data_IF_972251265914
#
_entry.id   IF_972251265914
#
_cell.length_a   1.000
_cell.length_b   1.000
_cell.length_c   1.000
_cell.angle_alpha   90.00
_cell.angle_beta   90.00
_cell.angle_gamma   90.00
#
_symmetry.space_group_name_H-M   'P 1'
#
loop_
_entity.id
_entity.type
_entity.pdbx_description
1 polymer ?
#
# COMPACT_ATOMS: atom_id res chain seq x y z
N UNK A 1 -6.44 -8.02 16.81
CA UNK A 1 -5.26 -7.54 15.66
C UNK A 1 -5.14 -5.90 16.16
N UNK A 2 -6.06 -5.44 16.72
CA UNK A 2 -6.43 -3.72 16.92
C UNK A 2 -6.94 -3.59 18.16
N UNK A 3 -7.36 -5.06 18.72
CA UNK A 3 -8.62 -5.60 19.70
C UNK A 3 -7.44 -4.75 21.65
N UNK A 4 -5.90 -4.94 21.46
CA UNK A 4 -5.62 -4.59 22.27
C UNK A 4 -4.87 -2.70 22.78
N UNK A 5 -5.58 -2.18 21.80
CA UNK A 5 -5.35 -0.41 21.64
C UNK A 5 -6.45 0.11 22.60
N UNK A 6 -6.90 0.82 23.50
CA UNK A 6 -7.79 1.41 24.39
C UNK A 6 -8.18 2.46 23.32
N UNK A 7 -8.67 2.32 22.32
CA UNK A 7 -9.00 3.57 21.25
C UNK A 7 -10.35 2.66 20.12
N UNK A 8 -11.41 3.56 20.14
CA UNK A 8 -12.23 3.60 19.21
C UNK A 8 -12.05 3.67 17.88
N UNK A 9 -12.43 2.48 17.32
CA UNK A 9 -11.91 2.68 16.16
C UNK A 9 -12.76 2.55 14.85
N UNK A 10 -12.72 2.40 13.81
CA UNK A 10 -14.07 1.82 12.57
C UNK A 10 -13.15 1.42 11.18
N UNK A 11 -13.62 0.57 10.67
CA UNK A 11 -12.53 -0.07 9.35
C UNK A 11 -13.34 0.50 8.36
N UNK A 12 -13.33 1.10 7.35
CA UNK A 12 -14.20 1.77 5.83
C UNK A 12 -13.29 0.48 4.84
N UNK A 13 -13.80 0.28 3.97
CA UNK A 13 -13.49 -0.28 2.86
C UNK A 13 -14.09 0.28 1.33
N UNK A 14 -13.03 0.68 0.32
CA UNK A 14 -13.15 1.19 -0.45
C UNK A 14 -12.62 0.27 -1.81
N UNK A 15 -13.25 0.63 -2.75
CA UNK A 15 -13.04 0.06 -4.10
C UNK A 15 -12.37 1.08 -5.45
N UNK A 16 -13.10 2.22 -5.41
CA UNK A 16 -13.13 3.08 -5.94
C UNK A 16 -12.69 4.33 -5.46
N UNK A 17 -12.64 5.43 -6.29
CA UNK A 17 -12.29 6.76 -6.13
C UNK A 17 -13.68 7.19 -5.09
N UNK A 18 -14.34 7.02 -5.92
CA UNK A 18 -15.66 7.80 -5.03
C UNK A 18 -15.82 7.34 -3.85
N UNK A 19 -15.81 5.90 -3.34
CA UNK A 19 -16.21 5.30 -1.98
C UNK A 19 -15.21 5.82 -1.22
N UNK A 20 -13.29 6.60 -1.52
CA UNK A 20 -13.11 7.08 -0.80
C UNK A 20 -13.74 8.67 -0.19
N UNK A 21 -14.42 9.41 -1.13
CA UNK A 21 -14.91 10.49 -0.90
C UNK A 21 -15.93 10.20 -0.32
N UNK A 22 -17.07 9.00 -0.73
CA UNK A 22 -18.25 9.23 0.38
C UNK A 22 -17.94 8.98 1.61
N UNK A 23 -16.79 8.13 1.95
CA UNK A 23 -16.32 7.77 3.08
C UNK A 23 -15.99 8.93 4.22
N UNK A 24 -14.98 10.15 3.48
CA UNK A 24 -14.78 11.05 3.97
C UNK A 24 -15.44 11.96 4.45
N UNK A 25 -16.56 12.42 3.50
CA UNK A 25 -17.72 13.14 3.47
C UNK A 25 -18.57 12.96 4.53
N UNK A 26 -18.78 11.77 4.65
CA UNK A 26 -20.08 11.09 5.40
C UNK A 26 -19.98 10.46 7.07
N UNK A 27 -19.12 10.01 7.19
CA UNK A 27 -18.33 9.35 8.12
C UNK A 27 -17.18 9.77 8.82
N UNK A 28 -16.28 10.28 8.37
CA UNK A 28 -14.94 10.71 9.03
C UNK A 28 -15.32 12.03 10.24
N UNK A 29 -16.55 12.72 10.11
CA UNK A 29 -16.16 13.76 11.34
C UNK A 29 -16.15 13.92 12.72
N UNK A 30 -16.95 12.41 13.16
CA UNK A 30 -16.30 12.08 14.44
C UNK A 30 -14.87 11.37 14.91
N UNK A 31 -14.32 11.67 13.99
CA UNK A 31 -12.86 10.65 14.39
C UNK A 31 -11.60 11.80 14.59
N UNK A 32 -11.13 11.57 15.53
CA UNK A 32 -9.54 12.04 15.77
C UNK A 32 -8.81 12.17 14.84
N UNK A 33 -8.43 11.26 13.75
CA UNK A 33 -7.67 10.56 13.25
C UNK A 33 -8.17 9.74 11.82
N UNK A 34 -7.15 9.95 11.13
CA UNK A 34 -7.44 9.35 9.88
C UNK A 34 -6.28 7.98 9.62
N UNK A 35 -6.19 6.70 9.55
CA UNK A 35 -5.23 5.56 9.19
C UNK A 35 -5.68 5.24 7.37
N UNK A 36 -4.57 5.09 6.48
CA UNK A 36 -5.18 4.52 4.95
C UNK A 36 -4.52 3.76 5.07
N UNK A 37 -4.90 2.63 3.88
CA UNK A 37 -4.53 1.59 3.55
C UNK A 37 -3.39 1.71 2.47
N UNK A 38 -3.11 2.93 2.23
CA UNK A 38 -1.33 3.65 1.70
C UNK A 38 -1.96 5.17 1.17
N UNK A 39 -0.40 5.27 0.71
CA UNK A 39 -0.34 6.94 0.50
C UNK A 39 -1.32 7.34 -0.55
N UNK A 40 -2.04 6.87 -1.45
CA UNK A 40 -2.86 7.18 -2.45
C UNK A 40 -4.22 7.56 -2.10
N UNK A 41 -4.89 6.92 -0.82
CA UNK A 41 -5.83 7.63 -0.08
C UNK A 41 -5.97 9.02 0.82
N UNK A 42 -4.43 8.74 1.39
CA UNK A 42 -4.12 9.99 1.99
C UNK A 42 -3.87 11.21 1.67
N UNK A 43 -3.02 10.98 0.27
CA UNK A 43 -2.89 12.13 -0.80
C UNK A 43 -4.28 12.96 -1.25
N UNK A 44 -4.89 11.86 -1.44
CA UNK A 44 -6.50 11.84 -1.64
C UNK A 44 -6.97 13.35 -1.28
N UNK A 45 -7.07 12.82 0.39
CA UNK A 45 -7.79 13.54 1.16
C UNK A 45 -7.17 15.10 1.34
N UNK A 46 -5.91 15.17 1.30
CA UNK A 46 -5.38 16.33 1.02
C UNK A 46 -5.59 17.26 0.07
N UNK A 47 -5.45 16.28 -1.32
CA UNK A 47 -5.89 17.17 -2.42
C UNK A 47 -7.01 18.00 -2.32
N UNK A 48 -7.95 17.19 -2.48
CA UNK A 48 -9.76 17.70 -2.30
C UNK A 48 -9.90 18.08 -1.18
N UNK A 49 -9.83 17.95 0.22
CA UNK A 49 -10.02 18.87 1.37
C UNK A 49 -8.66 19.67 2.03
N UNK A 50 -8.48 20.49 1.39
CA UNK A 50 -7.53 21.26 2.01
C UNK A 50 -7.91 21.81 3.55
N UNK A 51 -9.08 22.27 3.57
CA UNK A 51 -9.25 22.30 5.17
C UNK A 51 -8.85 21.07 6.16
N UNK A 52 -8.97 20.17 5.95
CA UNK A 52 -8.19 18.89 6.66
C UNK A 52 -7.39 19.32 7.52
N UNK A 53 -7.40 19.03 9.26
CA UNK A 53 -6.24 19.29 10.09
C UNK A 53 -6.19 17.92 10.95
N UNK A 54 -7.01 17.02 10.97
CA UNK A 54 -6.64 15.75 11.52
C UNK A 54 -5.13 15.15 11.21
N UNK A 55 -4.66 15.14 11.85
CA UNK A 55 -3.49 13.35 11.43
C UNK A 55 -3.87 12.45 10.55
N UNK A 56 -3.22 12.47 9.40
CA UNK A 56 -3.82 11.54 8.93
C UNK A 56 -2.42 10.96 8.05
N UNK A 57 -2.15 9.17 9.12
CA UNK A 57 -1.44 8.13 8.71
C UNK A 57 -1.43 7.26 7.75
N UNK A 58 -0.32 6.58 7.09
CA UNK A 58 -0.82 5.64 5.80
C UNK A 58 0.24 4.30 6.23
N UNK A 59 -0.14 3.47 5.21
CA UNK A 59 1.09 2.11 5.68
C UNK A 59 1.88 2.81 3.83
N UNK A 60 3.05 2.18 4.44
CA UNK A 60 3.70 2.59 3.15
C UNK A 60 4.14 1.22 3.02
N UNK A 61 5.33 0.39 2.25
CA UNK A 61 5.81 -0.77 1.93
C UNK A 61 6.49 -1.25 2.92
N UNK A 62 5.67 -2.77 4.09
CA UNK A 62 6.34 -2.76 4.91
C UNK A 62 7.52 -4.25 4.01
N UNK A 63 8.89 -3.78 4.02
CA UNK A 63 10.29 -4.95 3.65
C UNK A 63 10.31 -6.21 4.65
N UNK A 64 9.88 -5.71 5.90
CA UNK A 64 9.41 -7.15 6.73
C UNK A 64 8.71 -8.08 5.81
N UNK A 65 7.27 -7.60 6.02
CA UNK A 65 6.14 -8.32 5.18
C UNK A 65 6.76 -8.98 3.53
N UNK A 66 7.71 -8.15 2.88
CA UNK A 66 7.31 -8.57 1.98
C UNK A 66 8.76 -9.44 1.65
N UNK A 67 9.49 -9.92 2.56
CA UNK A 67 10.18 -11.16 2.41
C UNK A 67 9.83 -11.89 3.46
N UNK A 68 8.85 -12.11 3.97
CA UNK A 68 8.05 -13.03 4.48
C UNK A 68 7.18 -13.79 3.67
N UNK A 69 6.90 -12.83 2.63
CA UNK A 69 5.79 -13.53 2.02
C UNK A 69 6.91 -13.96 0.33
N UNK A 70 7.73 -13.83 0.06
CA UNK A 70 8.71 -14.63 -0.21
C UNK A 70 9.16 -16.20 0.17
N UNK A 71 9.90 -15.87 1.55
CA UNK A 71 9.73 -16.84 2.35
C UNK A 71 8.51 -18.11 2.61
N UNK A 72 7.12 -17.65 2.26
CA UNK A 72 6.08 -18.85 2.43
C UNK A 72 6.34 -18.92 1.03
N UNK A 73 6.17 -18.19 -0.15
CA UNK A 73 6.33 -18.98 -1.43
C UNK A 73 7.17 -19.79 -1.84
N UNK A 74 8.78 -19.57 -1.28
CA UNK A 74 9.90 -20.22 -1.33
C UNK A 74 9.08 -21.65 -0.64
N UNK A 75 8.61 -21.60 0.34
CA UNK A 75 8.46 -23.00 1.08
C UNK A 75 6.95 -23.45 0.89
N UNK A 76 6.11 -23.16 -0.10
CA UNK A 76 5.05 -23.89 -0.90
C UNK A 76 5.39 -23.92 -2.63
N UNK A 77 6.58 -23.36 -2.79
CA UNK A 77 7.33 -23.53 -4.30
C UNK A 77 8.79 -23.74 -3.86
N UNK A 78 9.10 -24.98 -3.75
CA UNK A 78 10.39 -25.31 -3.69
C UNK A 78 11.60 -25.07 -5.37
N UNK A 79 11.32 -24.67 -5.83
CA UNK A 79 11.43 -24.80 -7.05
C UNK A 79 11.21 -23.46 -8.34
N UNK A 80 11.14 -22.18 -6.88
CA UNK A 80 10.29 -20.83 -7.56
C UNK A 80 11.98 -20.39 -7.80
N UNK A 81 11.57 -19.79 -9.27
CA UNK A 81 12.56 -19.16 -10.17
C UNK A 81 12.56 -17.86 -9.91
N UNK A 82 12.83 -17.10 -9.04
CA UNK A 82 12.67 -15.48 -8.88
C UNK A 82 13.10 -14.45 -10.53
N UNK A 83 13.65 -15.36 -11.70
CA UNK A 83 13.37 -14.64 -13.09
C UNK A 83 12.11 -14.68 -13.31
N UNK A 84 10.77 -15.62 -12.77
CA UNK A 84 10.04 -15.99 -13.49
C UNK A 84 8.96 -15.45 -12.37
N UNK A 85 9.49 -14.50 -11.75
CA UNK A 85 8.05 -13.97 -10.83
C UNK A 85 8.28 -12.54 -11.15
N UNK A 86 7.53 -11.49 -11.80
CA UNK A 86 7.56 -10.24 -11.28
C UNK A 86 6.85 -9.63 -10.44
N UNK A 87 7.20 -8.85 -10.30
CA UNK A 87 7.28 -7.57 -8.59
C UNK A 87 7.70 -6.25 -8.79
N UNK A 88 6.31 -5.66 -9.33
CA UNK A 88 6.22 -4.26 -9.53
C UNK A 88 6.59 -3.67 -8.39
N UNK A 89 6.36 -4.01 -7.03
CA UNK A 89 6.97 -3.43 -5.90
C UNK A 89 8.55 -2.91 -5.92
N UNK A 90 9.39 -3.23 -6.81
CA UNK A 90 10.98 -3.09 -6.88
C UNK A 90 10.99 -3.12 -8.59
N UNK A 91 10.70 -3.43 -9.02
CA UNK A 91 10.80 -3.45 -10.54
C UNK A 91 10.26 -1.92 -11.33
N UNK A 92 9.56 -1.44 -10.73
CA UNK A 92 9.28 -0.53 -11.25
C UNK A 92 10.08 1.18 -10.94
N UNK A 93 11.01 0.76 -10.30
CA UNK A 93 11.87 1.52 -9.92
C UNK A 93 13.57 0.93 -10.17
N UNK A 94 13.49 -0.01 -11.58
CA UNK A 94 14.66 -0.39 -12.16
C UNK A 94 15.12 -1.66 -11.46
N UNK A 95 15.02 -2.16 -10.49
CA UNK A 95 15.17 -3.18 -9.55
C UNK A 95 14.66 -4.45 -10.39
N UNK A 96 15.74 -4.66 -10.92
CA UNK A 96 15.15 -6.85 -11.11
C UNK A 96 15.01 -7.47 -9.63
N UNK A 97 13.75 -8.03 -9.62
CA UNK A 97 13.36 -8.59 -8.41
C UNK A 97 14.49 -10.05 -8.24
N UNK A 98 15.58 -10.54 -9.06
CA UNK A 98 16.68 -11.72 -8.71
C UNK A 98 17.39 -10.92 -8.16
N UNK A 99 18.16 -9.51 -8.53
CA UNK A 99 19.21 -8.53 -7.55
C UNK A 99 18.65 -8.60 -6.29
N UNK A 100 17.42 -8.10 -6.24
CA UNK A 100 17.09 -7.15 -4.78
C UNK A 100 17.07 -8.70 -3.90
N UNK A 101 16.39 -9.87 -3.94
CA UNK A 101 16.70 -10.84 -2.99
C UNK A 101 17.71 -11.48 -2.61
N UNK A 102 18.97 -11.39 -3.86
CA UNK A 102 20.25 -11.94 -3.55
C UNK A 102 20.86 -10.62 -3.08
N UNK A 103 20.39 -9.91 -3.04
CA UNK A 103 20.97 -8.53 -1.48
C UNK A 103 22.33 -7.69 -2.64
N UNK A 104 21.99 -7.84 -4.28
CA UNK A 104 22.48 -6.98 -4.97
C UNK A 104 22.15 -5.38 -4.39
N UNK A 105 20.92 -5.40 -4.61
CA UNK A 105 20.19 -4.13 -5.10
C UNK A 105 19.68 -3.48 -3.70
N UNK A 106 19.43 -2.87 -3.33
CA UNK A 106 18.77 -2.50 -1.95
C UNK A 106 17.27 -2.41 -2.22
N UNK A 107 16.31 -2.21 -1.19
CA UNK A 107 14.95 -1.78 -1.22
C UNK A 107 15.04 -0.50 -2.05
N UNK A 108 14.37 -0.33 -3.01
CA UNK A 108 14.29 1.00 -3.77
C UNK A 108 13.65 2.48 -2.52
N UNK A 109 14.80 3.27 -2.49
CA UNK A 109 13.80 4.50 -1.22
C UNK A 109 12.50 4.97 -2.42
N UNK A 110 11.47 4.05 -1.93
CA UNK A 110 9.99 4.48 -1.93
C UNK A 110 9.75 6.09 -1.52
N UNK A 111 10.31 7.03 -1.97
CA UNK A 111 10.09 8.62 -1.05
C UNK A 111 8.40 8.72 -1.59
N UNK A 112 8.09 8.95 -0.12
CA UNK A 112 6.72 9.55 -0.10
C UNK A 112 6.84 10.91 -1.03
N UNK A 113 5.69 10.77 -1.77
CA UNK A 113 5.53 11.60 -2.44
C UNK A 113 5.09 12.92 -1.75
N UNK A 114 5.36 14.25 -1.72
CA UNK A 114 4.73 15.07 -1.12
C UNK A 114 3.24 15.73 -1.76
N UNK A 115 2.78 16.37 -0.68
CA UNK A 115 1.35 16.66 -1.48
C UNK A 115 1.28 17.42 -2.44
N UNK A 116 2.38 18.46 -2.59
CA UNK A 116 2.72 19.26 -3.80
C UNK A 116 2.91 18.20 -5.46
N UNK A 117 3.36 17.10 -5.21
CA UNK A 117 3.73 16.05 -6.30
C UNK A 117 3.16 15.45 -6.57
N UNK A 118 1.66 14.97 -5.71
CA UNK A 118 0.73 14.31 -5.98
C UNK A 118 0.18 14.23 -7.33
N UNK A 119 0.21 13.61 -8.34
CA UNK A 119 -0.24 13.62 -9.35
C UNK A 119 -1.94 12.23 -9.75
N UNK A 120 -2.50 12.98 -9.35
CA UNK A 120 -3.51 11.30 -9.26
C UNK A 120 -3.92 10.74 -10.91
N UNK A 121 -3.86 11.59 -12.02
CA UNK A 121 -3.55 11.09 -13.11
C UNK A 121 -2.90 10.64 -13.70
N UNK A 122 -1.85 10.73 -13.31
CA UNK A 122 -0.16 9.90 -13.54
C UNK A 122 -0.54 8.64 -12.40
N UNK A 123 -0.88 8.15 -11.32
CA UNK A 123 -0.74 7.80 -10.19
C UNK A 123 -1.76 6.53 -10.95
N UNK A 124 -2.85 6.41 -11.11
CA UNK A 124 -3.87 6.21 -12.27
C UNK A 124 -3.24 5.45 -12.81
N UNK A 125 -2.65 6.13 -13.72
CA UNK A 125 -1.71 5.90 -15.39
C UNK A 125 -0.60 4.78 -14.90
N UNK A 126 -0.33 4.49 -13.71
CA UNK A 126 1.01 3.85 -13.39
C UNK A 126 -0.34 2.74 -12.91
N UNK A 127 -0.86 2.12 -12.17
CA UNK A 127 -1.83 1.36 -11.84
C UNK A 127 -2.52 0.29 -13.22
N UNK A 128 -2.44 1.32 -13.84
CA UNK A 128 -3.57 0.91 -15.37
C UNK A 128 -2.16 0.28 -16.12
N UNK A 129 -0.76 0.91 -16.29
CA UNK A 129 0.30 0.21 -16.61
C UNK A 129 0.52 -1.26 -15.95
N UNK A 130 1.01 -0.71 -14.81
CA UNK A 130 1.15 -2.43 -14.23
C UNK A 130 0.46 -3.56 -14.20
N UNK A 131 -1.04 -3.25 -13.70
CA UNK A 131 -2.22 -4.00 -14.72
C UNK A 131 -1.63 -4.93 -15.72
N UNK A 132 -1.91 -3.97 -16.86
CA UNK A 132 -1.70 -4.54 -18.33
C UNK A 132 -0.11 -5.06 -18.37
N UNK A 133 1.01 -4.78 -17.69
CA UNK A 133 2.60 -5.30 -17.89
C UNK A 133 2.42 -6.69 -17.10
N UNK A 134 1.07 -7.31 -15.55
CA UNK A 134 1.21 -8.39 -14.96
C UNK A 134 0.68 -9.09 -16.13
N UNK A 135 -0.28 -8.67 -16.73
CA UNK A 135 -1.43 -9.66 -17.62
C UNK A 135 -0.84 -10.27 -18.86
N UNK A 136 0.26 -9.36 -19.48
CA UNK A 136 0.37 -9.31 -20.70
C UNK A 136 1.63 -10.11 -19.99
N UNK A 137 2.54 -9.95 -19.42
CA UNK A 137 3.59 -11.29 -18.83
C UNK A 137 3.34 -12.50 -18.56
N UNK A 138 1.99 -12.37 -17.92
CA UNK A 138 1.24 -13.66 -17.69
C UNK A 138 1.01 -14.32 -18.82
N UNK A 139 0.03 -13.97 -19.91
CA UNK A 139 -0.18 -14.68 -21.28
C UNK A 139 0.82 -15.46 -22.38
N UNK A 140 2.04 -14.25 -22.27
CA UNK A 140 3.35 -14.26 -22.81
C UNK A 140 3.87 -15.54 -21.90
N UNK A 141 3.74 -15.84 -21.39
CA UNK A 141 4.15 -17.55 -20.37
C UNK A 141 5.49 -16.69 -19.53
N UNK A 142 6.01 -15.59 -19.46
CA UNK A 142 7.47 -15.07 -18.82
C UNK A 142 7.47 -15.36 -17.57
N UNK A 143 5.86 -15.27 -16.80
CA UNK A 143 6.10 -15.35 -15.15
C UNK A 143 5.19 -16.56 -15.02
N UNK A 144 5.78 -17.14 -14.09
CA UNK A 144 4.42 -18.42 -13.06
C UNK A 144 3.93 -17.48 -11.99
N UNK A 145 4.56 -16.66 -11.68
CA UNK A 145 3.64 -15.57 -10.50
C UNK A 145 3.95 -14.25 -10.57
N UNK A 146 3.12 -13.47 -9.83
CA UNK A 146 3.20 -12.34 -9.77
C UNK A 146 3.01 -11.41 -8.31
N UNK A 147 3.09 -10.50 -8.15
CA UNK A 147 3.61 -9.66 -6.91
C UNK A 147 3.55 -8.32 -7.19
N UNK A 148 1.72 -7.72 -6.52
CA UNK A 148 1.87 -6.56 -6.57
C UNK A 148 2.07 -6.13 -5.27
N UNK A 149 2.52 -4.37 -5.69
CA UNK A 149 2.65 -3.38 -4.24
C UNK A 149 0.53 -2.45 -4.64
N UNK A 150 -0.08 -3.01 -5.52
CA UNK A 150 -1.29 -1.69 -5.70
C UNK A 150 -2.27 -3.01 -5.64
N UNK A 151 -2.95 -2.74 -3.87
CA UNK A 151 -4.24 -3.66 -3.68
C UNK A 151 -5.28 -3.20 -4.61
N UNK A 152 -5.58 -2.30 -5.22
CA UNK A 152 -6.40 -1.76 -6.25
C UNK A 152 -6.78 -2.77 -7.16
N UNK A 153 -5.24 -3.17 -7.91
CA UNK A 153 -5.42 -3.99 -9.20
C UNK A 153 -5.66 -5.64 -8.74
N UNK A 154 -5.55 -6.20 -7.77
CA UNK A 154 -5.17 -7.54 -7.19
C UNK A 154 -6.78 -8.82 -7.90
N UNK A 155 -8.19 -7.84 -7.34
CA UNK A 155 -9.08 -8.74 -8.16
C UNK A 155 -9.16 -9.02 -9.30
N UNK A 156 -8.65 -7.74 -10.41
CA UNK A 156 -9.01 -7.83 -11.17
C UNK A 156 -7.88 -8.93 -12.01
N UNK A 157 -6.41 -8.40 -11.49
CA UNK A 157 -5.64 -9.52 -12.06
C UNK A 157 -5.77 -11.23 -12.03
N UNK A 158 -6.63 -11.54 -10.58
CA UNK A 158 -7.10 -12.79 -10.62
C UNK A 158 -8.47 -12.94 -11.20
N UNK A 159 -9.30 -12.12 -11.84
CA UNK A 159 -10.04 -12.19 -12.81
C UNK A 159 -9.68 -12.48 -14.65
N UNK A 160 -7.93 -12.12 -14.49
CA UNK A 160 -7.50 -12.44 -15.78
C UNK A 160 -6.69 -13.69 -15.51
N UNK A 161 -7.14 -14.50 -14.40
CA UNK A 161 -5.99 -15.56 -13.82
C UNK A 161 -4.35 -15.68 -13.70
N UNK A 162 -4.01 -13.95 -13.21
CA UNK A 162 -2.91 -14.22 -12.80
C UNK A 162 -2.54 -14.54 -11.59
N UNK A 163 -1.76 -15.36 -11.27
CA UNK A 163 -1.33 -15.68 -10.17
C UNK A 163 -0.37 -14.72 -9.36
N UNK A 164 -1.51 -14.12 -8.28
CA UNK A 164 -1.02 -12.77 -7.91
C UNK A 164 -1.15 -13.13 -6.29
N UNK A 165 -0.15 -12.20 -5.60
CA UNK A 165 -0.02 -12.10 -4.47
C UNK A 165 0.34 -10.55 -3.93
N UNK A 166 -0.25 -10.20 -2.70
CA UNK A 166 -0.06 -8.57 -2.05
C UNK A 166 0.45 -9.11 -0.54
N UNK A 167 1.91 -8.23 0.05
CA UNK A 167 2.48 -8.18 0.92
C UNK A 167 1.78 -7.30 1.55
N UNK A 168 1.28 -8.07 2.54
CA UNK A 168 0.34 -7.55 3.73
C UNK A 168 0.97 -7.08 4.55
N UNK A 169 0.54 -5.95 5.31
CA UNK A 169 1.63 -5.77 6.46
C UNK A 169 1.37 -6.39 7.45
N UNK A 170 2.61 -6.13 8.21
CA UNK A 170 3.23 -6.77 9.30
C UNK A 170 2.40 -6.34 10.80
N UNK A 171 1.84 -7.64 11.36
CA UNK A 171 1.11 -6.70 12.68
C UNK A 171 1.92 -5.94 13.68
N UNK A 172 3.07 -6.09 13.69
CA UNK A 172 4.60 -4.77 14.14
C UNK A 172 4.07 -3.61 13.71
N UNK A 173 4.06 -3.82 12.02
CA UNK A 173 3.92 -2.31 11.11
C UNK A 173 2.79 -1.66 11.86
N UNK A 174 1.86 -2.59 11.43
CA UNK A 174 0.21 -2.04 11.75
C UNK A 174 0.33 -1.22 13.29
N UNK A 175 0.79 -1.75 14.25
CA UNK A 175 0.96 -1.42 15.26
C UNK A 175 1.80 -0.16 15.80
N UNK A 176 2.79 0.16 14.93
CA UNK A 176 3.75 1.36 15.04
C UNK A 176 3.07 2.37 14.24
N UNK A 177 2.09 1.98 13.80
CA UNK A 177 1.64 2.69 12.61
C UNK A 177 0.32 3.79 13.88
N UNK A 178 -0.45 2.79 14.27
CA UNK A 178 -1.35 2.77 15.13
C UNK A 178 -0.96 4.29 15.99
N UNK A 179 0.62 3.23 16.41
CA UNK A 179 1.09 4.39 17.69
C UNK A 179 1.52 5.66 17.04
N UNK A 180 1.99 5.79 15.94
CA UNK A 180 2.15 7.25 15.59
C UNK A 180 0.73 7.90 15.18
N UNK A 181 0.03 7.45 14.30
CA UNK A 181 -1.31 8.02 14.43
C UNK A 181 -1.71 8.44 15.58
N UNK A 182 -1.85 7.93 16.74
CA UNK A 182 -2.10 8.28 18.12
C UNK A 182 -1.22 9.06 18.97
N UNK A 183 0.40 9.39 18.64
CA UNK A 183 0.60 10.70 19.06
C UNK A 183 0.96 11.63 18.35
N UNK A 184 0.62 11.79 17.05
CA UNK A 184 0.12 13.05 16.01
C UNK A 184 -1.22 13.64 17.12
N UNK A 185 -2.08 12.60 17.22
CA UNK A 185 -2.99 13.18 17.76
C UNK A 185 -3.11 13.87 19.19
N UNK A 186 -2.35 13.00 19.75
CA UNK A 186 -2.59 13.73 21.32
C UNK A 186 -1.82 15.32 21.16
N UNK A 187 -0.29 15.33 20.15
CA UNK A 187 0.55 16.59 20.01
C UNK A 187 -0.71 17.32 19.27
N UNK A 188 -1.72 17.34 18.72
CA UNK A 188 -2.12 18.20 18.41
C UNK A 188 -3.16 18.94 19.10
N UNK A 189 -3.92 17.68 19.92
CA UNK A 189 -4.90 18.07 21.28
C UNK A 189 -4.34 18.95 21.90
N UNK A 190 -2.85 19.76 22.21
CA UNK A 190 -1.91 19.72 23.28
C UNK A 190 -1.94 21.40 22.46
N UNK A 191 -2.09 21.04 21.67
CA UNK A 191 -1.73 22.47 20.22
C UNK A 191 -2.49 23.50 20.49
N UNK A 192 -3.97 22.72 20.37
CA UNK A 192 -5.10 23.65 20.27
C UNK A 192 -5.52 24.14 21.68
N UNK A 193 -4.92 23.56 22.84
CA UNK A 193 -5.01 24.26 24.18
C UNK A 193 -4.58 25.22 24.48
N UNK A 194 -2.94 26.15 23.53
CA UNK A 194 -2.72 27.07 23.98
C UNK A 194 -2.89 28.14 23.39
#
# INVERSE_FOLDING_TARGET
MLGDLDVDYCIFTYKTFSDIQYIYENVTEEFDGILTSGSFPAHMIHLYYKEEKRPICFFNTDEAALYRLFLKLLNENRNLDFTRVYADIVEIFGVGLKDFVEGRSPMPDIRELSADEFDMERMLGIEQEEYGKHVRLWEEGKIDLSVTRFSSIVPALQEAGVKVYFPFPSKRYVGEMCDKLLNEIERRKLEEQI
#
